data_IF_983701041212
#
_entry.id   IF_983701041212
#
_cell.length_a   1.000
_cell.length_b   1.000
_cell.length_c   1.000
_cell.angle_alpha   90.00
_cell.angle_beta   90.00
_cell.angle_gamma   90.00
#
_symmetry.space_group_name_H-M   'P 1'
#
loop_
_entity.id
_entity.type
_entity.pdbx_description
1 polymer ?
#
# COMPACT_ATOMS: atom_id res chain seq x y z
N UNK A 1 8.84 13.69 -10.04
CA UNK A 1 8.59 13.23 -8.27
C UNK A 1 7.61 12.22 -9.44
N UNK A 2 8.12 10.86 -9.09
CA UNK A 2 7.23 9.69 -9.44
C UNK A 2 5.93 9.40 -8.65
N UNK A 3 4.56 10.50 -9.05
CA UNK A 3 3.29 9.39 -8.24
C UNK A 3 3.50 8.52 -7.84
N UNK A 4 3.64 8.29 -6.89
CA UNK A 4 2.88 7.12 -6.15
C UNK A 4 1.58 6.66 -6.21
N UNK A 5 0.73 6.17 -6.60
CA UNK A 5 -0.33 5.82 -6.67
C UNK A 5 -0.62 5.25 -4.82
N UNK A 6 -2.00 5.70 -4.61
CA UNK A 6 -2.13 5.97 -2.73
C UNK A 6 -3.31 6.52 -3.33
N UNK A 7 -4.33 5.09 -1.96
CA UNK A 7 -5.72 5.96 -1.47
C UNK A 7 -5.39 5.89 -0.02
N UNK A 8 -5.58 6.36 0.85
CA UNK A 8 -5.75 6.23 1.98
C UNK A 8 -7.21 6.65 2.36
N UNK A 9 -7.48 5.80 3.54
CA UNK A 9 -8.74 5.51 4.52
C UNK A 9 -8.59 5.76 5.56
N UNK A 10 -9.32 6.71 6.19
CA UNK A 10 -9.47 6.64 7.97
C UNK A 10 -10.45 7.29 8.71
N UNK A 11 -10.75 6.17 9.21
CA UNK A 11 -12.14 6.18 9.89
C UNK A 11 -11.86 6.22 11.81
N UNK A 12 -12.72 6.81 12.57
CA UNK A 12 -12.50 6.76 13.70
C UNK A 12 -13.97 6.01 14.10
N UNK A 13 -14.13 5.37 15.21
CA UNK A 13 -14.87 4.45 15.78
C UNK A 13 -15.46 5.65 17.07
N UNK A 14 -16.54 5.69 17.24
CA UNK A 14 -17.08 6.73 18.25
C UNK A 14 -17.76 5.74 19.30
N UNK A 15 -17.56 6.00 20.84
CA UNK A 15 -18.42 5.21 21.77
C UNK A 15 -19.77 4.58 21.37
N UNK A 16 -20.63 5.23 20.52
CA UNK A 16 -21.95 4.48 20.14
C UNK A 16 -21.66 3.73 18.97
N UNK A 17 -20.33 3.14 18.55
CA UNK A 17 -20.26 2.14 17.24
C UNK A 17 -20.07 2.88 15.96
N UNK A 18 -20.81 3.85 15.98
CA UNK A 18 -20.64 4.42 14.76
C UNK A 18 -19.59 4.59 14.25
N UNK A 19 -19.15 4.48 12.99
CA UNK A 19 -17.70 5.29 12.36
C UNK A 19 -17.79 5.70 11.70
N UNK A 20 -17.23 7.05 11.56
CA UNK A 20 -16.96 8.64 11.02
C UNK A 20 -15.81 8.48 10.40
N UNK A 21 -15.67 8.44 8.79
CA UNK A 21 -14.54 9.18 7.69
C UNK A 21 -14.04 10.26 8.08
N UNK A 22 -12.85 10.53 8.26
CA UNK A 22 -12.50 11.76 8.37
C UNK A 22 -11.19 11.96 6.86
N UNK A 23 -10.86 13.18 6.81
CA UNK A 23 -9.61 13.66 6.22
C UNK A 23 -8.26 13.42 6.81
N UNK A 24 -7.40 12.95 5.39
CA UNK A 24 -6.39 13.13 6.43
C UNK A 24 -5.21 14.21 6.56
N UNK A 25 -4.58 14.60 7.36
CA UNK A 25 -3.32 15.56 7.03
C UNK A 25 -2.79 15.30 5.99
N UNK A 26 -2.78 16.73 5.23
CA UNK A 26 -1.75 16.31 4.08
C UNK A 26 -0.37 16.28 3.94
N UNK A 27 0.47 15.94 5.21
CA UNK A 27 1.57 15.31 5.47
C UNK A 27 1.31 13.86 5.26
N UNK A 28 0.67 13.27 5.70
CA UNK A 28 0.77 12.00 6.13
C UNK A 28 0.88 10.76 4.45
N UNK A 29 0.68 11.01 3.47
CA UNK A 29 1.15 10.39 2.03
C UNK A 29 2.22 10.46 2.62
N UNK A 30 2.92 11.58 1.92
CA UNK A 30 4.52 11.75 2.39
C UNK A 30 5.40 10.71 3.41
N UNK A 31 5.09 10.95 4.83
CA UNK A 31 5.05 9.93 5.84
C UNK A 31 4.79 8.31 5.45
N UNK A 32 3.79 7.84 4.63
CA UNK A 32 3.96 6.44 4.39
C UNK A 32 4.72 6.60 2.90
N UNK A 33 4.86 7.38 2.45
CA UNK A 33 5.98 7.22 1.03
C UNK A 33 7.68 6.88 1.81
N UNK A 34 7.79 7.76 2.59
CA UNK A 34 9.29 7.32 3.63
C UNK A 34 9.17 6.02 4.29
N UNK A 35 8.28 5.37 4.74
CA UNK A 35 7.93 4.16 5.45
C UNK A 35 7.86 3.10 3.97
N UNK A 36 7.53 3.26 2.93
CA UNK A 36 7.79 2.71 1.78
C UNK A 36 8.60 2.47 1.54
N UNK A 37 10.00 3.67 1.64
CA UNK A 37 11.50 3.44 1.25
C UNK A 37 12.19 2.60 2.84
N UNK A 38 12.08 3.03 3.78
CA UNK A 38 12.66 2.45 4.96
C UNK A 38 12.53 1.09 5.09
N UNK A 39 11.33 0.69 4.45
CA UNK A 39 10.53 -1.01 4.84
C UNK A 39 11.19 -1.55 3.65
N UNK A 40 11.90 -0.52 2.56
CA UNK A 40 11.89 -2.03 1.49
C UNK A 40 13.50 -2.81 1.68
N UNK A 41 13.19 -4.26 1.39
CA UNK A 41 14.46 -5.08 1.15
C UNK A 41 14.65 -5.54 -0.27
N UNK A 42 15.82 -5.39 -0.17
CA UNK A 42 16.69 -5.90 -1.61
C UNK A 42 15.46 -7.43 -1.83
N UNK A 43 15.36 -7.67 -3.16
CA UNK A 43 14.78 -8.81 -3.43
C UNK A 43 13.52 -9.36 -2.92
N UNK A 44 13.08 -8.78 -1.88
CA UNK A 44 11.65 -8.90 -1.30
C UNK A 44 10.29 -7.82 -1.63
N UNK A 45 11.15 -6.65 -1.97
CA UNK A 45 10.65 -5.30 -1.95
C UNK A 45 10.06 -4.31 -0.82
N UNK A 46 9.02 -3.11 -0.98
CA UNK A 46 8.58 -2.79 -0.22
C UNK A 46 6.73 -3.69 -0.29
N UNK A 47 5.90 -2.94 0.51
CA UNK A 47 4.71 -3.63 1.25
C UNK A 47 3.84 -3.08 -0.09
N UNK A 48 2.78 -3.96 -0.36
CA UNK A 48 1.85 -3.25 -0.82
C UNK A 48 0.45 -2.19 -0.54
N UNK A 49 0.15 -2.97 0.89
CA UNK A 49 -0.89 -2.15 1.82
C UNK A 49 -0.62 -2.11 3.05
N UNK A 50 -1.39 -1.05 3.72
CA UNK A 50 -0.69 -1.06 5.04
C UNK A 50 -2.19 -0.90 5.77
N UNK A 51 -1.99 -1.51 7.12
CA UNK A 51 -3.04 -1.33 8.01
C UNK A 51 -2.92 -0.60 9.48
N UNK A 52 -3.37 0.63 9.68
CA UNK A 52 -2.53 0.97 11.15
C UNK A 52 -4.61 1.38 11.68
N UNK A 53 -3.96 0.59 12.92
CA UNK A 53 -5.26 0.77 14.41
C UNK A 53 -5.02 1.83 15.47
N UNK A 54 -5.15 2.43 15.63
CA UNK A 54 -4.79 3.28 16.85
C UNK A 54 -5.90 3.37 18.30
N UNK A 55 -5.97 2.18 18.72
CA UNK A 55 -6.74 2.42 20.17
C UNK A 55 -6.00 3.16 21.89
N UNK A 56 -6.26 4.48 21.44
CA UNK A 56 -6.14 5.17 22.42
C UNK A 56 -5.99 4.59 24.15
N UNK A 57 -5.48 4.99 25.12
CA UNK A 57 -4.29 6.17 24.84
C UNK A 57 -3.09 5.32 24.01
N UNK A 58 -3.01 4.20 24.30
CA UNK A 58 -1.27 3.63 24.46
C UNK A 58 -1.43 2.44 23.91
N UNK A 59 -2.28 2.21 23.02
CA UNK A 59 -1.84 0.73 21.82
C UNK A 59 -2.44 1.20 20.32
N UNK A 60 -1.62 0.99 19.66
CA UNK A 60 -1.77 0.73 18.53
C UNK A 60 -1.05 -0.54 18.14
N UNK A 61 -1.85 -1.01 16.07
CA UNK A 61 -1.52 -2.51 15.61
C UNK A 61 -0.96 -1.78 14.64
N UNK A 62 0.16 -2.13 13.22
CA UNK A 62 0.35 -1.96 12.11
C UNK A 62 0.36 -3.41 11.58
N UNK A 63 0.10 -3.25 9.93
CA UNK A 63 -0.25 -4.32 9.65
C UNK A 63 0.30 -4.30 8.16
N UNK A 64 1.49 -4.64 7.45
CA UNK A 64 2.12 -4.45 6.33
C UNK A 64 1.53 -5.99 5.54
N UNK A 65 0.96 -5.48 4.57
CA UNK A 65 0.81 -6.61 3.62
C UNK A 65 1.79 -6.48 2.35
N UNK A 66 2.73 -7.81 2.24
CA UNK A 66 3.77 -7.94 1.26
C UNK A 66 3.10 -8.92 0.14
N UNK A 67 2.25 -9.41 0.42
CA UNK A 67 1.53 -10.70 -0.54
C UNK A 67 0.16 -11.04 -1.11
N UNK A 68 -0.74 -10.30 -0.16
CA UNK A 68 -2.29 -10.46 -0.80
C UNK A 68 -2.75 -9.01 -1.63
N UNK A 69 -3.32 -9.15 -2.70
CA UNK A 69 -3.73 -8.37 -3.38
C UNK A 69 -4.45 -7.58 -2.84
N UNK A 70 -4.17 -6.21 -2.95
CA UNK A 70 -5.12 -4.72 -2.08
C UNK A 70 -6.41 -4.88 -2.21
N UNK A 71 -6.92 -5.50 -3.99
CA UNK A 71 -8.14 -5.50 -4.74
C UNK A 71 -8.83 -3.71 -4.49
N UNK A 72 -8.01 -2.76 -5.06
CA UNK A 72 -8.41 -1.80 -5.04
C UNK A 72 -9.43 -1.16 -5.74
N UNK A 73 -10.21 -0.41 -5.75
CA UNK A 73 -10.98 -0.30 -5.92
C UNK A 73 -11.06 1.99 -6.19
N UNK A 74 -11.09 2.66 -7.46
CA UNK A 74 -10.96 1.71 -8.69
C UNK A 74 -9.80 0.78 -8.78
N UNK A 75 -9.46 -0.38 -9.46
CA UNK A 75 -8.49 -0.77 -10.14
C UNK A 75 -7.34 -0.38 -10.34
N UNK A 76 -5.93 0.07 -9.98
CA UNK A 76 -4.74 0.99 -10.41
C UNK A 76 -4.33 -0.27 -11.86
N UNK A 77 -3.92 0.91 -12.31
CA UNK A 77 -3.20 0.54 -13.60
C UNK A 77 -2.53 -0.56 -13.68
N UNK A 78 -1.63 -1.90 -14.38
CA UNK A 78 -0.34 -2.30 -14.82
C UNK A 78 1.21 -1.56 -14.67
N UNK A 79 0.87 -0.22 -15.32
CA UNK A 79 1.46 0.15 -15.54
C UNK A 79 2.35 0.97 -14.29
N UNK A 80 1.57 1.71 -13.33
CA UNK A 80 2.14 2.07 -11.81
C UNK A 80 2.86 0.38 -11.13
N UNK A 81 2.01 -0.51 -11.34
CA UNK A 81 2.73 -1.65 -10.44
C UNK A 81 4.14 -1.80 -11.60
N UNK A 82 4.71 -1.45 -12.33
CA UNK A 82 5.44 -1.91 -13.08
C UNK A 82 6.66 -0.47 -12.72
N UNK A 83 6.15 0.57 -12.73
CA UNK A 83 6.72 1.31 -12.14
C UNK A 83 6.81 1.46 -11.06
N UNK A 84 6.44 0.85 -9.79
CA UNK A 84 6.52 0.32 -8.54
C UNK A 84 7.72 -0.46 -8.23
N UNK A 85 7.89 -1.23 -9.39
CA UNK A 85 9.00 -2.26 -9.17
C UNK A 85 10.08 -2.14 -9.67
N UNK A 86 9.76 -1.08 -10.32
CA UNK A 86 11.45 0.01 -11.10
C UNK A 86 11.98 0.82 -9.92
N UNK A 87 11.25 0.82 -8.60
CA UNK A 87 12.02 1.54 -7.47
C UNK A 87 12.06 0.55 -6.12
N UNK A 88 11.20 -0.41 -6.63
CA UNK A 88 11.58 -1.45 -5.37
C UNK A 88 11.36 -2.52 -5.67
N UNK A 89 12.56 -3.37 -6.39
CA UNK A 89 12.62 -4.35 -6.98
C UNK A 89 12.58 -5.20 -6.14
N UNK A 90 11.56 -6.50 -6.91
CA UNK A 90 11.26 -7.76 -6.32
C UNK A 90 12.52 -9.02 -6.80
N UNK A 91 12.56 -10.07 -6.69
CA UNK A 91 12.90 -11.31 -7.18
C UNK A 91 11.76 -12.26 -7.70
N UNK A 92 11.82 -12.96 -8.85
CA UNK A 92 10.76 -14.09 -9.04
C UNK A 92 10.22 -14.97 -8.19
N UNK A 93 10.83 -15.36 -6.90
CA UNK A 93 10.37 -15.70 -5.54
C UNK A 93 9.53 -15.10 -4.63
N UNK A 94 9.23 -14.18 -4.49
CA UNK A 94 8.66 -12.75 -3.88
C UNK A 94 7.52 -11.99 -4.39
N UNK A 95 7.54 -11.84 -5.66
CA UNK A 95 6.85 -11.61 -6.39
C UNK A 95 5.40 -12.17 -6.87
N UNK A 96 4.14 -12.03 -6.03
CA UNK A 96 3.16 -12.66 -5.90
C UNK A 96 2.75 -12.78 -6.87
N UNK A 97 1.60 -14.16 -7.19
CA UNK A 97 1.28 -14.63 -8.51
C UNK A 97 0.55 -13.76 -8.71
N UNK A 98 -0.74 -12.91 -8.16
CA UNK A 98 -1.18 -12.03 -8.50
C UNK A 98 -0.82 -10.92 -9.13
N UNK A 99 0.59 -10.51 -9.11
CA UNK A 99 1.22 -9.07 -9.30
C UNK A 99 1.73 -9.74 -10.93
N UNK A 100 2.64 -11.17 -10.84
CA UNK A 100 2.55 -11.50 -12.09
C UNK A 100 1.72 -11.59 -13.40
N UNK A 101 0.95 -11.80 -12.63
CA UNK A 101 -0.74 -11.66 -13.71
C UNK A 101 -1.10 -10.30 -14.41
N UNK A 102 -1.14 -9.08 -13.49
CA UNK A 102 -1.13 -7.92 -13.61
C UNK A 102 -0.08 -7.31 -15.10
N UNK A 103 1.06 -7.75 -14.69
CA UNK A 103 2.56 -6.66 -15.46
C UNK A 103 2.06 -8.09 -16.45
N UNK A 104 1.89 -8.87 -16.83
CA UNK A 104 1.61 -10.01 -17.99
C UNK A 104 0.57 -9.18 -19.16
N UNK A 105 -0.28 -8.48 -18.34
CA UNK A 105 -1.27 -7.92 -19.47
C UNK A 105 -0.49 -6.59 -19.87
N UNK A 106 0.12 -5.87 -19.13
CA UNK A 106 0.72 -4.82 -19.60
C UNK A 106 2.14 -4.75 -20.35
N UNK A 107 1.88 -5.76 -20.47
CA UNK A 107 3.42 -5.92 -21.53
C UNK A 107 2.93 -6.86 -22.91
N UNK A 108 1.50 -7.04 -22.84
CA UNK A 108 0.34 -7.37 -23.82
C UNK A 108 -0.39 -6.36 -24.99
N UNK A 109 -0.01 -5.19 -24.29
CA UNK A 109 -0.86 -3.66 -24.43
C UNK A 109 0.06 -2.93 -25.21
#
# INVERSE_FOLDING_TARGET
MLSTVDDLVYSVVMPDGSTRAHEFPDDLPAAFSDVRHLLYEPDLGTWFSVRLVLDPPDSFRVSFNFEVDPVWDPPIDPAAYAADLEVYPRSAANTPDWLRRVLAVEQSA
#
